data_IF_295134796850
#
_entry.id   IF_295134796850
#
_cell.length_a   1.000
_cell.length_b   1.000
_cell.length_c   1.000
_cell.angle_alpha   90.00
_cell.angle_beta   90.00
_cell.angle_gamma   90.00
#
_symmetry.space_group_name_H-M   'P 1'
#
loop_
_entity.id
_entity.type
_entity.pdbx_description
1 polymer ?
#
# COMPACT_ATOMS: atom_id res chain seq x y z
N UNK A 1 41.87 41.50 22.61
CA UNK A 1 40.53 41.60 23.37
C UNK A 1 39.60 40.80 22.16
N UNK A 2 39.04 39.32 22.18
CA UNK A 2 38.19 38.52 21.52
C UNK A 2 37.05 38.89 21.55
N UNK A 3 35.99 39.73 20.51
CA UNK A 3 34.77 39.75 20.66
C UNK A 3 34.20 37.88 20.27
N UNK A 4 33.37 37.59 21.85
CA UNK A 4 32.21 36.42 21.30
C UNK A 4 31.53 36.49 20.74
N UNK A 5 30.89 36.68 19.88
CA UNK A 5 29.52 36.72 19.27
C UNK A 5 29.15 34.95 19.90
N UNK A 6 27.91 35.45 20.67
CA UNK A 6 27.34 34.43 21.49
C UNK A 6 25.95 34.51 20.18
N UNK A 7 26.45 32.84 18.97
CA UNK A 7 25.42 32.58 18.43
C UNK A 7 24.01 32.17 19.17
N UNK A 8 23.40 32.82 19.15
CA UNK A 8 21.58 32.92 19.46
C UNK A 8 21.41 31.36 19.27
N UNK A 9 21.50 30.27 20.13
CA UNK A 9 20.98 28.99 19.43
C UNK A 9 19.47 29.36 19.22
N UNK A 10 18.92 28.98 18.25
CA UNK A 10 17.69 29.23 17.75
C UNK A 10 16.30 28.53 19.02
N UNK A 11 15.62 28.90 19.62
CA UNK A 11 15.18 28.13 20.86
C UNK A 11 14.36 26.90 20.15
N UNK A 12 14.10 26.10 21.13
CA UNK A 12 13.41 25.04 20.69
C UNK A 12 12.06 25.33 20.16
N UNK A 13 11.47 24.65 19.06
CA UNK A 13 10.05 24.77 18.57
C UNK A 13 9.41 24.09 19.16
N UNK A 14 8.85 25.08 20.66
CA UNK A 14 7.40 24.71 21.53
C UNK A 14 6.51 23.82 20.89
N UNK A 15 5.84 22.86 21.40
CA UNK A 15 4.62 21.78 20.75
C UNK A 15 4.09 22.90 20.03
N UNK A 16 3.61 24.35 20.75
CA UNK A 16 2.62 25.13 20.41
C UNK A 16 3.07 25.84 18.95
N UNK A 17 4.42 26.40 19.02
CA UNK A 17 4.28 27.14 17.62
C UNK A 17 4.15 25.87 16.57
N UNK A 18 4.77 24.86 16.81
CA UNK A 18 4.04 23.48 15.25
C UNK A 18 2.65 23.60 15.01
N UNK A 19 1.68 23.16 15.89
CA UNK A 19 0.28 23.41 16.10
C UNK A 19 -0.36 24.37 15.13
N UNK A 20 0.26 25.97 15.65
CA UNK A 20 -0.11 27.28 15.05
C UNK A 20 0.27 27.30 13.60
N UNK A 21 1.48 26.77 13.49
CA UNK A 21 2.07 26.67 11.46
C UNK A 21 1.77 25.57 11.09
N UNK A 22 1.17 24.76 11.38
CA UNK A 22 0.25 23.64 11.02
C UNK A 22 -1.17 23.64 11.79
N UNK A 23 -1.59 24.79 11.37
CA UNK A 23 -3.43 24.81 11.71
C UNK A 23 -3.84 23.45 11.61
N UNK A 24 -4.58 23.42 12.56
CA UNK A 24 -5.38 21.91 12.59
C UNK A 24 -6.51 22.04 11.13
N UNK A 25 -5.84 21.60 10.26
CA UNK A 25 -6.75 20.99 9.02
C UNK A 25 -7.37 20.52 9.50
N UNK A 26 -8.74 20.69 10.46
CA UNK A 26 -10.30 20.54 10.59
C UNK A 26 -10.89 20.68 8.95
N UNK A 27 -10.60 19.12 8.05
CA UNK A 27 -11.24 19.32 7.17
C UNK A 27 -12.37 18.53 7.19
N UNK A 28 -13.53 18.99 6.78
CA UNK A 28 -14.63 18.44 6.83
C UNK A 28 -14.59 17.09 6.97
N UNK A 29 -15.58 16.13 7.92
CA UNK A 29 -15.79 14.96 7.67
C UNK A 29 -16.30 14.15 6.58
N UNK A 30 -16.96 15.01 5.69
CA UNK A 30 -17.24 14.75 4.46
C UNK A 30 -16.45 14.63 3.41
N UNK A 31 -14.96 15.66 3.78
CA UNK A 31 -14.10 15.73 2.82
C UNK A 31 -12.85 14.54 2.82
N UNK A 32 -12.97 13.77 4.49
CA UNK A 32 -12.41 13.20 5.04
C UNK A 32 -12.86 11.69 4.09
N UNK A 33 -14.23 11.71 4.15
CA UNK A 33 -14.85 10.43 3.70
C UNK A 33 -14.80 10.05 2.81
N UNK A 34 -14.62 11.26 1.70
CA UNK A 34 -14.51 11.60 -0.08
C UNK A 34 -13.27 11.19 -0.38
N UNK A 35 -12.02 11.28 0.05
CA UNK A 35 -11.13 11.27 0.06
C UNK A 35 -10.81 9.43 0.72
N UNK A 36 -11.16 9.16 1.59
CA UNK A 36 -10.79 7.76 2.02
C UNK A 36 -11.43 6.84 1.15
N UNK A 37 -12.89 7.52 0.21
CA UNK A 37 -13.25 6.75 -0.61
C UNK A 37 -12.40 6.84 -2.26
N UNK A 38 -12.02 7.41 -1.98
CA UNK A 38 -11.28 7.74 -3.64
C UNK A 38 -10.40 6.86 -3.42
N UNK A 39 -9.11 6.92 -2.22
CA UNK A 39 -8.03 6.01 -1.87
C UNK A 39 -7.82 4.42 -2.09
N UNK A 40 -9.33 4.22 -1.52
CA UNK A 40 -9.81 3.07 -0.95
C UNK A 40 -10.48 2.47 -2.73
N UNK A 41 -10.78 3.28 -3.36
CA UNK A 41 -11.36 2.66 -4.61
C UNK A 41 -10.08 2.42 -5.77
N UNK A 42 -9.00 3.80 -5.92
CA UNK A 42 -7.68 3.44 -6.09
C UNK A 42 -7.07 2.26 -6.05
N UNK A 43 -7.11 2.05 -4.26
CA UNK A 43 -6.65 0.53 -3.49
C UNK A 43 -7.27 -0.18 -4.37
N UNK A 44 -8.70 -0.83 -4.93
CA UNK A 44 -8.99 -1.57 -5.26
C UNK A 44 -8.76 -2.40 -6.37
N UNK A 45 -8.67 -0.63 -7.03
CA UNK A 45 -8.48 -1.33 -8.39
C UNK A 45 -6.81 -1.80 -8.91
N UNK A 46 -6.11 -1.06 -7.93
CA UNK A 46 -4.50 -1.84 -8.15
C UNK A 46 -4.67 -3.47 -7.69
N UNK A 47 -5.54 -3.79 -6.31
CA UNK A 47 -5.20 -5.17 -6.04
C UNK A 47 -5.64 -5.77 -7.32
N UNK A 48 -6.96 -5.29 -7.68
CA UNK A 48 -7.32 -6.40 -9.08
C UNK A 48 -6.41 -6.99 -9.95
N UNK A 49 -5.60 -5.51 -10.03
CA UNK A 49 -4.24 -5.55 -11.60
C UNK A 49 -3.44 -6.35 -10.64
N UNK A 50 -2.79 -6.22 -9.76
CA UNK A 50 -2.04 -7.24 -8.96
C UNK A 50 -2.08 -8.90 -8.88
N UNK A 51 -3.22 -8.74 -8.46
CA UNK A 51 -4.00 -10.37 -8.65
C UNK A 51 -3.92 -10.94 -9.93
N UNK A 52 -4.25 -10.40 -10.76
CA UNK A 52 -4.34 -10.33 -12.19
C UNK A 52 -3.00 -10.88 -12.58
N UNK A 53 -1.97 -9.68 -12.73
CA UNK A 53 -0.51 -9.47 -13.19
C UNK A 53 0.12 -10.75 -12.16
N UNK A 54 -0.10 -11.34 -10.99
CA UNK A 54 0.65 -12.43 -10.23
C UNK A 54 0.29 -13.98 -10.91
N UNK A 55 -1.08 -14.10 -11.18
CA UNK A 55 -1.64 -15.23 -11.96
C UNK A 55 -0.76 -15.58 -13.64
N UNK A 56 -0.43 -14.43 -14.02
CA UNK A 56 0.08 -14.44 -15.34
C UNK A 56 1.04 -14.52 -15.46
N UNK A 57 1.76 -14.90 -14.31
CA UNK A 57 3.20 -15.13 -14.01
C UNK A 57 3.46 -16.68 -14.21
N UNK A 58 2.10 -17.21 -13.72
CA UNK A 58 2.00 -19.01 -13.78
C UNK A 58 1.42 -19.29 -15.32
N UNK A 59 0.13 -18.34 -15.46
CA UNK A 59 -0.44 -18.98 -16.80
C UNK A 59 0.59 -18.33 -18.21
N UNK A 60 1.42 -17.94 -18.06
CA UNK A 60 2.17 -17.54 -19.17
C UNK A 60 0.91 -17.02 -20.27
N UNK A 61 0.86 -16.10 -19.84
CA UNK A 61 -0.20 -14.63 -20.71
C UNK A 61 0.23 -13.79 -20.70
N UNK A 62 -0.05 -13.05 -21.78
CA UNK A 62 -0.14 -11.55 -22.20
C UNK A 62 -0.85 -10.64 -20.98
N UNK A 63 -0.20 -10.02 -20.63
CA UNK A 63 -0.75 -8.71 -19.87
C UNK A 63 -1.76 -8.03 -20.49
N UNK A 64 -3.18 -7.78 -19.98
CA UNK A 64 -3.91 -6.52 -20.58
C UNK A 64 -4.24 -5.27 -19.23
N UNK A 65 -4.83 -4.03 -20.09
CA UNK A 65 -4.60 -2.81 -18.98
C UNK A 65 -6.32 -2.89 -18.36
N UNK A 66 -7.30 -4.05 -18.94
CA UNK A 66 -8.56 -4.04 -18.58
C UNK A 66 -8.52 -4.71 -16.91
N UNK A 67 -9.31 -4.11 -16.29
CA UNK A 67 -9.58 -4.54 -14.83
C UNK A 67 -10.53 -5.66 -14.84
N UNK A 68 -9.56 -6.74 -15.05
CA UNK A 68 -10.38 -8.04 -14.27
C UNK A 68 -11.38 -8.52 -13.12
N UNK A 69 -12.88 -7.38 -13.38
CA UNK A 69 -13.42 -7.63 -11.90
C UNK A 69 -14.16 -8.87 -11.81
N UNK A 70 -13.95 -10.44 -12.59
CA UNK A 70 -14.04 -11.43 -12.60
C UNK A 70 -12.56 -12.17 -11.25
N UNK A 71 -11.62 -11.50 -11.48
CA UNK A 71 -11.40 -12.01 -10.01
C UNK A 71 -11.75 -11.87 -8.43
N UNK A 72 -13.15 -11.26 -8.37
CA UNK A 72 -13.88 -12.04 -7.36
C UNK A 72 -14.63 -12.79 -7.11
N UNK A 73 -15.02 -13.05 -7.93
CA UNK A 73 -15.55 -14.66 -8.17
C UNK A 73 -14.58 -15.96 -8.03
N UNK A 74 -13.25 -15.50 -7.95
CA UNK A 74 -12.61 -16.84 -8.10
C UNK A 74 -12.54 -17.32 -6.66
N UNK A 75 -12.59 -16.90 -5.67
CA UNK A 75 -12.57 -17.85 -4.12
C UNK A 75 -13.52 -18.94 -4.13
N UNK A 76 -14.81 -18.11 -5.04
CA UNK A 76 -15.85 -19.09 -5.11
C UNK A 76 -15.72 -20.02 -5.78
N UNK A 77 -15.42 -19.76 -7.36
CA UNK A 77 -14.52 -21.05 -8.48
C UNK A 77 -13.64 -22.16 -7.74
N UNK A 78 -13.32 -21.55 -6.94
CA UNK A 78 -12.18 -21.98 -6.42
C UNK A 78 -12.80 -22.71 -5.71
N UNK A 79 -13.65 -23.13 -4.68
CA UNK A 79 -14.13 -23.58 -3.63
C UNK A 79 -15.30 -24.78 -4.31
N UNK A 80 -15.72 -23.94 -5.79
CA UNK A 80 -16.95 -25.07 -7.09
C UNK A 80 -16.07 -26.43 -7.36
N UNK A 81 -14.47 -26.17 -7.44
CA UNK A 81 -13.87 -26.52 -8.32
C UNK A 81 -14.04 -26.82 -9.44
N UNK A 82 -14.48 -25.95 -10.16
CA UNK A 82 -15.04 -26.14 -11.71
C UNK A 82 -13.55 -25.85 -12.80
N UNK A 83 -12.33 -25.18 -12.67
CA UNK A 83 -11.50 -25.09 -12.91
C UNK A 83 -10.32 -26.02 -13.26
N UNK A 84 -9.82 -26.11 -13.98
CA UNK A 84 -8.33 -27.45 -14.38
C UNK A 84 -7.30 -26.51 -13.33
N UNK A 85 -6.08 -27.55 -13.07
CA UNK A 85 -5.56 -27.49 -11.77
C UNK A 85 -4.53 -26.29 -12.27
N UNK A 86 -4.22 -25.85 -13.15
CA UNK A 86 -3.60 -24.69 -13.73
C UNK A 86 -3.70 -23.61 -13.49
N UNK A 87 -5.19 -23.35 -13.43
CA UNK A 87 -5.67 -22.16 -12.88
C UNK A 87 -5.99 -21.75 -11.90
N UNK A 88 -6.23 -23.08 -11.17
CA UNK A 88 -6.53 -23.12 -9.78
C UNK A 88 -5.08 -22.35 -8.84
N UNK A 89 -3.68 -22.87 -9.46
CA UNK A 89 -2.54 -22.83 -8.76
C UNK A 89 -2.75 -21.25 -9.17
N UNK A 90 -2.67 -20.95 -10.22
CA UNK A 90 -2.68 -19.50 -10.90
C UNK A 90 -3.75 -18.56 -9.98
N UNK A 91 -4.41 -19.18 -9.82
CA UNK A 91 -5.57 -18.24 -8.93
C UNK A 91 -5.09 -18.06 -7.22
N UNK A 92 -4.71 -19.08 -6.54
CA UNK A 92 -3.80 -19.40 -5.05
C UNK A 92 -3.07 -18.75 -5.04
N UNK A 93 -2.00 -18.55 -6.26
CA UNK A 93 -1.13 -17.84 -5.84
C UNK A 93 -1.47 -16.22 -6.30
N UNK A 94 -1.74 -15.64 -7.16
CA UNK A 94 -2.74 -14.40 -6.85
C UNK A 94 -3.33 -13.60 -5.65
N UNK A 95 -4.09 -14.93 -4.78
CA UNK A 95 -4.62 -14.36 -3.74
C UNK A 95 -3.81 -14.48 -2.70
N UNK A 96 -2.86 -15.36 -3.11
CA UNK A 96 -1.63 -15.68 -1.53
C UNK A 96 -0.63 -14.65 -1.60
N UNK A 97 -0.21 -13.82 -2.63
CA UNK A 97 0.36 -12.89 -2.40
C UNK A 97 -0.37 -11.64 -1.78
N UNK A 98 -1.44 -11.09 -2.72
CA UNK A 98 -2.33 -10.43 -1.89
C UNK A 98 -3.17 -10.70 -0.25
N UNK A 99 -2.46 -11.30 -0.04
CA UNK A 99 -3.48 -11.32 1.04
C UNK A 99 -1.91 -11.46 1.98
N UNK A 100 -1.06 -11.62 1.45
CA UNK A 100 0.48 -11.25 2.28
C UNK A 100 0.48 -10.02 2.20
N UNK A 101 0.77 -9.28 0.92
CA UNK A 101 0.73 -7.96 0.99
C UNK A 101 -0.17 -7.19 2.50
N UNK A 102 -1.62 -7.57 2.09
CA UNK A 102 -2.26 -6.99 2.99
C UNK A 102 -1.73 -7.09 4.57
N UNK A 103 -1.60 -8.21 5.05
CA UNK A 103 -1.02 -8.39 6.59
C UNK A 103 0.10 -7.67 6.33
N UNK A 104 0.81 -7.74 5.31
CA UNK A 104 2.04 -6.43 5.52
C UNK A 104 1.65 -4.99 5.39
N UNK A 105 0.45 -4.66 4.85
CA UNK A 105 0.17 -3.50 4.99
C UNK A 105 -0.49 -2.96 6.50
N UNK A 106 -0.95 -4.12 7.17
CA UNK A 106 -1.15 -3.89 8.41
C UNK A 106 -0.50 -3.59 9.25
N UNK A 107 0.24 -4.68 9.40
CA UNK A 107 1.65 -4.72 10.48
C UNK A 107 2.70 -3.47 10.51
N UNK A 108 2.49 -3.36 8.88
CA UNK A 108 3.21 -1.86 8.58
C UNK A 108 2.53 -0.45 9.36
N UNK A 109 1.66 -0.95 9.71
CA UNK A 109 0.33 0.82 10.40
C UNK A 109 0.58 0.20 11.38
N UNK A 110 -0.10 -0.97 12.03
CA UNK A 110 0.25 -1.24 13.07
C UNK A 110 1.55 -1.49 14.12
N UNK A 111 1.83 -3.13 13.64
CA UNK A 111 2.91 -3.51 14.30
C UNK A 111 4.35 -3.15 14.35
N UNK A 112 4.67 -2.10 13.47
CA UNK A 112 5.92 -1.78 13.00
C UNK A 112 6.28 -0.89 14.31
N UNK A 113 5.38 0.15 14.50
CA UNK A 113 5.77 1.10 15.96
C UNK A 113 6.18 0.31 17.64
N UNK A 114 4.64 -0.81 17.41
CA UNK A 114 4.99 -2.02 18.30
C UNK A 114 6.64 -2.48 18.53
N UNK A 115 6.51 -3.15 17.52
CA UNK A 115 7.84 -4.14 17.31
C UNK A 115 8.93 -3.33 17.23
N UNK A 116 9.56 -2.06 16.46
CA UNK A 116 10.41 -1.05 17.41
C UNK A 116 10.85 -0.94 18.27
N UNK A 117 9.51 -0.86 19.31
CA UNK A 117 9.74 -1.06 20.68
C UNK A 117 10.04 -1.97 21.51
N UNK A 118 9.20 -3.20 21.07
CA UNK A 118 9.38 -4.79 21.60
C UNK A 118 11.17 -5.28 21.00
N UNK A 119 11.20 -5.60 19.87
CA UNK A 119 12.39 -6.06 19.13
C UNK A 119 13.06 -5.75 17.78
N UNK A 120 14.15 -4.86 18.04
CA UNK A 120 14.29 -4.14 17.11
C UNK A 120 15.10 -4.90 15.69
N UNK A 121 15.47 -6.32 15.56
CA UNK A 121 15.93 -7.33 14.95
C UNK A 121 15.43 -7.36 13.83
N UNK A 122 13.61 -8.18 14.86
CA UNK A 122 12.35 -8.43 14.26
C UNK A 122 12.13 -7.09 12.86
N UNK A 123 11.82 -5.76 13.61
CA UNK A 123 11.76 -4.50 12.88
C UNK A 123 12.63 -4.49 11.90
N UNK A 124 13.84 -4.71 11.57
CA UNK A 124 14.60 -4.53 10.61
C UNK A 124 14.09 -5.61 10.00
N UNK A 125 14.32 -7.29 10.34
CA UNK A 125 13.84 -8.20 9.14
C UNK A 125 12.25 -8.03 8.44
N UNK A 126 11.38 -7.19 9.17
CA UNK A 126 10.58 -6.83 8.94
C UNK A 126 10.22 -5.75 7.66
N UNK A 127 11.19 -4.44 7.96
CA UNK A 127 11.26 -4.05 6.94
C UNK A 127 12.30 -4.26 5.42
N UNK A 128 13.44 -5.76 5.61
CA UNK A 128 13.70 -6.26 4.65
C UNK A 128 12.48 -7.05 3.95
N UNK A 129 12.12 -7.79 4.47
CA UNK A 129 11.35 -8.06 3.71
C UNK A 129 10.17 -7.76 3.02
N UNK A 130 9.21 -6.35 3.56
CA UNK A 130 8.81 -5.52 3.08
C UNK A 130 9.08 -5.10 1.52
N UNK A 131 10.54 -4.80 1.77
CA UNK A 131 11.28 -4.27 0.67
C UNK A 131 11.37 -5.44 -0.18
N UNK A 132 11.71 -6.74 0.01
CA UNK A 132 12.01 -7.44 -1.23
C UNK A 132 10.10 -7.75 -1.31
N UNK A 133 9.16 -7.99 -0.82
CA UNK A 133 8.31 -7.95 -1.49
C UNK A 133 7.68 -6.92 -2.73
N UNK A 134 7.45 -5.76 -2.14
CA UNK A 134 7.31 -4.87 -3.40
C UNK A 134 8.60 -4.50 -4.42
N UNK A 135 9.59 -5.25 -4.26
CA UNK A 135 10.64 -5.66 -5.08
C UNK A 135 10.14 -6.49 -6.30
N UNK A 136 9.98 -7.74 -5.49
CA UNK A 136 8.82 -9.32 -6.37
C UNK A 136 7.86 -8.77 -6.78
N UNK A 137 6.82 -7.76 -6.47
CA UNK A 137 5.96 -7.36 -6.80
C UNK A 137 6.02 -6.30 -8.19
N UNK A 138 6.81 -5.01 -7.87
CA UNK A 138 7.35 -4.36 -8.97
C UNK A 138 8.15 -5.60 -10.39
N UNK A 139 8.29 -6.11 -10.12
CA UNK A 139 9.48 -7.53 -10.80
C UNK A 139 8.01 -8.27 -11.68
N UNK A 140 7.29 -8.58 -10.82
CA UNK A 140 6.04 -9.58 -11.60
C UNK A 140 4.82 -8.33 -12.80
N UNK A 141 5.39 -7.25 -12.22
CA UNK A 141 4.45 -6.13 -12.56
C UNK A 141 5.25 -5.49 -14.25
N UNK A 142 6.27 -5.68 -13.84
CA UNK A 142 7.58 -5.68 -15.05
C UNK A 142 7.10 -6.61 -16.59
N UNK A 143 6.92 -7.58 -15.88
CA UNK A 143 6.88 -8.96 -16.86
C UNK A 143 5.65 -9.07 -17.46
N UNK A 144 4.95 -8.39 -16.88
CA UNK A 144 3.33 -8.34 -17.05
C UNK A 144 2.69 -7.26 -17.47
N UNK A 145 3.29 -6.18 -18.12
CA UNK A 145 3.10 -5.10 -18.94
C UNK A 145 3.24 -5.15 -20.14
N UNK A 146 2.22 -5.10 -21.19
CA UNK A 146 2.25 -4.98 -23.05
C UNK A 146 2.73 -3.83 -23.27
N UNK A 147 3.56 -4.03 -24.42
CA UNK A 147 3.93 -2.85 -25.41
C UNK A 147 4.11 -1.41 -24.99
N UNK A 148 4.81 -1.29 -23.79
CA UNK A 148 4.98 0.05 -23.01
C UNK A 148 6.47 -0.29 -22.96
N UNK A 149 7.81 0.90 -22.82
CA UNK A 149 9.23 0.86 -23.05
C UNK A 149 9.31 0.40 -21.73
N UNK A 150 10.43 -0.46 -21.10
CA UNK A 150 10.84 -0.70 -19.99
C UNK A 150 10.63 0.12 -18.77
N UNK A 151 11.13 1.62 -18.95
CA UNK A 151 11.04 2.33 -18.15
C UNK A 151 9.57 2.72 -17.82
N UNK A 152 8.62 2.58 -18.31
CA UNK A 152 6.86 3.32 -17.89
C UNK A 152 6.34 1.64 -17.69
N UNK A 153 6.58 0.50 -18.24
CA UNK A 153 6.82 -0.64 -17.12
C UNK A 153 7.18 -0.62 -15.69
N UNK A 154 8.36 0.11 -15.64
CA UNK A 154 8.93 -0.48 -14.18
C UNK A 154 7.69 0.86 -13.18
N UNK A 155 7.67 2.12 -13.80
CA UNK A 155 6.71 3.23 -13.26
C UNK A 155 5.28 2.76 -12.82
N UNK A 156 5.30 1.87 -13.62
CA UNK A 156 3.93 1.28 -13.59
C UNK A 156 3.61 0.30 -12.39
N UNK A 157 4.70 -0.44 -12.44
CA UNK A 157 4.84 -1.48 -11.27
C UNK A 157 4.89 -1.03 -10.26
N UNK A 158 6.15 0.00 -10.10
CA UNK A 158 5.99 0.49 -8.67
C UNK A 158 5.11 1.24 -8.14
N UNK A 159 4.24 1.83 -9.01
CA UNK A 159 3.43 2.34 -8.69
C UNK A 159 1.83 2.04 -8.38
N UNK A 160 1.63 0.61 -8.58
CA UNK A 160 1.08 -0.46 -8.38
C UNK A 160 1.39 -1.05 -7.24
N UNK A 161 2.26 -0.92 -6.39
CA UNK A 161 3.22 -1.81 -5.59
C UNK A 161 2.72 -0.44 -4.21
N UNK A 162 3.50 0.43 -4.51
CA UNK A 162 3.01 1.92 -3.68
C UNK A 162 1.47 1.69 -3.19
N UNK A 163 0.72 2.16 -4.18
CA UNK A 163 -0.71 1.80 -4.20
C UNK A 163 -1.31 1.12 -3.20
N UNK A 164 -0.87 -0.73 -3.24
CA UNK A 164 -1.52 -1.47 -2.54
C UNK A 164 -0.90 -1.84 -1.00
N UNK A 165 0.24 -1.29 -0.78
CA UNK A 165 0.77 -1.37 0.20
C UNK A 165 0.38 0.17 1.36
N UNK A 166 0.35 1.12 0.45
CA UNK A 166 0.31 2.50 1.11
C UNK A 166 -1.64 2.96 1.34
N UNK A 167 -2.04 2.67 0.43
CA UNK A 167 -3.28 3.21 -0.01
C UNK A 167 -4.34 2.64 1.34
N UNK A 168 -4.28 1.37 1.32
CA UNK A 168 -5.65 0.75 2.46
C UNK A 168 -5.52 1.43 4.01
N UNK A 169 -3.85 1.82 4.23
CA UNK A 169 -3.69 2.08 5.22
C UNK A 169 -3.97 3.95 5.55
N UNK A 170 -4.02 4.23 4.44
CA UNK A 170 -4.57 5.83 3.96
C UNK A 170 -5.78 6.27 4.08
N UNK A 171 -6.63 5.03 3.72
CA UNK A 171 -7.78 5.23 3.40
C UNK A 171 -8.30 4.73 4.51
N UNK A 172 -8.24 3.85 5.50
CA UNK A 172 -8.78 3.71 6.98
C UNK A 172 -8.23 4.92 8.12
N UNK A 173 -7.36 5.35 8.13
CA UNK A 173 -6.82 6.87 8.79
C UNK A 173 -7.37 7.74 8.18
N UNK A 174 -7.72 7.93 7.29
CA UNK A 174 -8.75 8.97 6.73
C UNK A 174 -10.38 9.06 7.66
N UNK A 175 -10.58 7.44 7.81
CA UNK A 175 -11.97 7.22 7.80
C UNK A 175 -12.04 7.07 9.40
N UNK A 176 -10.77 6.86 10.52
CA UNK A 176 -10.95 7.14 11.26
C UNK A 176 -10.75 8.52 12.07
N UNK A 177 -10.22 9.25 10.87
CA UNK A 177 -10.30 10.52 11.61
C UNK A 177 -11.41 11.82 11.60
N UNK A 178 -11.70 11.39 10.25
CA UNK A 178 -13.37 11.38 9.82
C UNK A 178 -14.72 11.18 10.89
N UNK A 179 -14.50 10.38 11.80
CA UNK A 179 -15.25 9.69 12.60
C UNK A 179 -14.87 10.47 13.77
N UNK A 180 -13.69 10.79 14.38
CA UNK A 180 -13.16 11.50 15.27
C UNK A 180 -14.00 12.90 15.19
N UNK A 181 -14.05 13.68 13.42
CA UNK A 181 -14.30 15.16 13.66
C UNK A 181 -15.87 15.12 13.01
N UNK A 182 -16.35 13.41 13.54
CA UNK A 182 -18.23 13.89 13.45
C UNK A 182 -18.47 13.57 14.99
N UNK A 183 -17.80 12.87 16.18
CA UNK A 183 -17.97 12.88 17.04
C UNK A 183 -17.43 13.84 17.95
N UNK A 184 -17.30 15.33 18.07
CA UNK A 184 -16.73 16.33 18.78
C UNK A 184 -17.26 17.73 18.05
#
# INVERSE_FOLDING_TARGET
>A
MGYRTRAQTPAPATRKGLREYYGTFSASPIILFGLAGLVLFLWLIATVVEIRTSELLILGGTPSLEVPWGVFVQPWELMAGTEDMKTKLAWVYGWGLEAGELIFAFAFNHALHALRRTNEKLSKFYLIASFVLISLNGWANLNALPGINPTMQFLVALLVAVIVVTFPVIGLALIEKGMQELGD
#
